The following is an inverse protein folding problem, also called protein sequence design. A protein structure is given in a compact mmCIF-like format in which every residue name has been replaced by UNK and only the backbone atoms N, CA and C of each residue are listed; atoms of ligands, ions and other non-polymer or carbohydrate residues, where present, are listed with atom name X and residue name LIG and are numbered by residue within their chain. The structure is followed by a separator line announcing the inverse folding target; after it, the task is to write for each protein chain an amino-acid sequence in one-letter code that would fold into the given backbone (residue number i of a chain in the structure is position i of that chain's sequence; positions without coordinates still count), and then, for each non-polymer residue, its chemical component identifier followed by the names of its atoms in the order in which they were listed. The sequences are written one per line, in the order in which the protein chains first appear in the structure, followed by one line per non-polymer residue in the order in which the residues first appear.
data_IF_268258896036
#
_entry.id   IF_268258896036
#
_cell.length_a   1.000
_cell.length_b   1.000
_cell.length_c   1.000
_cell.angle_alpha   90.00
_cell.angle_beta   90.00
_cell.angle_gamma   90.00
#
_symmetry.space_group_name_H-M   'P 1'
#
loop_
_entity.id
_entity.type
_entity.pdbx_description
1 polymer ?
#
# COMPACT_ATOMS: atom_id res chain seq x y z
N UNK A 1 9.40 40.24 22.38
CA UNK A 1 8.11 39.69 22.07
C UNK A 1 8.94 38.20 21.03
N UNK A 2 10.25 38.56 20.80
CA UNK A 2 10.80 37.61 19.94
C UNK A 2 11.07 36.21 20.72
N UNK A 3 11.43 35.95 21.60
CA UNK A 3 11.34 34.62 22.35
C UNK A 3 10.49 33.91 22.60
N UNK A 4 9.09 34.40 22.46
CA UNK A 4 7.79 33.46 23.12
C UNK A 4 7.31 32.88 21.62
N UNK A 5 7.61 33.14 20.36
CA UNK A 5 7.45 32.75 19.22
C UNK A 5 8.25 31.86 18.85
N UNK A 6 9.28 31.55 19.02
CA UNK A 6 10.51 30.58 18.80
C UNK A 6 9.87 29.39 20.14
N UNK A 7 9.46 29.63 21.21
CA UNK A 7 9.22 28.18 21.93
C UNK A 7 7.99 27.78 21.54
N UNK A 8 6.81 28.54 21.05
CA UNK A 8 5.42 28.06 20.50
C UNK A 8 6.50 27.33 19.37
N UNK A 9 7.00 27.43 18.64
CA UNK A 9 7.23 26.79 17.12
C UNK A 9 7.95 25.69 17.79
N UNK A 10 8.70 25.57 18.50
CA UNK A 10 9.55 24.68 19.06
C UNK A 10 8.54 23.43 19.77
N UNK A 11 7.68 24.03 20.70
CA UNK A 11 6.64 22.63 21.32
C UNK A 11 5.83 22.16 20.30
N UNK A 12 5.38 23.04 19.10
CA UNK A 12 4.11 22.78 17.87
C UNK A 12 4.47 22.41 17.00
N UNK A 13 5.37 22.31 16.44
CA UNK A 13 6.54 21.81 14.95
C UNK A 13 6.18 20.30 14.76
N UNK A 14 6.26 19.93 16.18
CA UNK A 14 6.68 18.30 16.11
C UNK A 14 5.50 17.27 15.82
N UNK A 15 4.21 18.53 16.41
CA UNK A 15 2.92 17.78 16.49
C UNK A 15 2.49 17.97 14.73
N UNK A 16 2.53 19.41 14.36
CA UNK A 16 1.99 19.27 12.89
C UNK A 16 2.76 18.69 11.90
N UNK A 17 4.10 18.45 12.36
CA UNK A 17 4.53 17.56 11.67
C UNK A 17 4.21 15.63 11.37
N UNK A 18 3.99 15.27 12.74
CA UNK A 18 3.22 14.16 12.87
C UNK A 18 1.87 13.66 11.82
N UNK A 19 1.27 14.58 12.59
CA UNK A 19 -0.22 15.30 11.71
C UNK A 19 0.14 15.34 10.30
N UNK A 20 0.88 16.00 9.39
CA UNK A 20 1.36 15.80 8.15
C UNK A 20 1.40 14.22 7.79
N UNK A 21 2.70 13.95 8.60
CA UNK A 21 3.34 12.78 8.19
C UNK A 21 2.07 11.68 7.80
N UNK A 22 1.39 12.20 8.79
CA UNK A 22 -0.40 10.78 9.20
C UNK A 22 -0.85 10.87 7.63
N UNK A 23 -1.56 11.86 7.28
CA UNK A 23 -2.05 12.41 6.32
C UNK A 23 -1.72 11.81 5.22
N UNK A 24 -0.15 12.50 4.80
CA UNK A 24 0.39 11.85 3.93
C UNK A 24 0.49 9.94 3.58
N UNK A 25 1.00 9.44 4.90
CA UNK A 25 0.71 8.08 4.97
C UNK A 25 -0.49 7.35 4.66
N UNK A 26 -1.69 8.61 5.07
CA UNK A 26 -3.18 7.71 4.50
C UNK A 26 -3.40 8.12 2.76
N UNK A 27 -2.84 8.85 2.33
CA UNK A 27 -2.61 9.00 0.50
C UNK A 27 -1.88 8.04 -0.14
N UNK A 28 -0.33 7.87 0.61
CA UNK A 28 0.30 6.82 0.03
C UNK A 28 -0.14 5.40 0.18
N UNK A 29 -1.12 4.95 1.37
CA UNK A 29 -1.92 3.82 1.14
C UNK A 29 -2.83 3.81 0.01
N UNK A 30 -3.51 4.70 -0.18
CA UNK A 30 -4.18 4.99 -1.08
C UNK A 30 -3.69 4.64 -2.58
N UNK A 31 -2.98 5.12 -2.87
CA UNK A 31 -1.72 5.21 -3.96
C UNK A 31 -1.55 3.73 -3.91
N UNK A 32 -0.81 3.22 -3.17
CA UNK A 32 -0.85 1.52 -3.30
C UNK A 32 -1.56 0.80 -3.39
N UNK A 33 -3.07 0.94 -3.16
CA UNK A 33 -4.12 0.19 -3.45
C UNK A 33 -4.10 0.65 -5.09
N UNK A 34 -4.11 1.76 -5.16
CA UNK A 34 -4.84 2.24 -6.44
C UNK A 34 -3.28 1.38 -7.82
N UNK A 35 -2.37 1.20 -7.24
CA UNK A 35 -1.07 0.74 -7.99
C UNK A 35 -1.59 -0.81 -8.15
N UNK A 36 -1.85 -1.72 -6.89
CA UNK A 36 -2.48 -3.20 -6.72
C UNK A 36 -3.37 -3.36 -7.88
N UNK A 37 -4.35 -2.36 -7.67
CA UNK A 37 -5.78 -2.72 -8.48
C UNK A 37 -5.32 -2.41 -10.21
N UNK A 38 -4.27 -1.70 -10.41
CA UNK A 38 -4.13 -1.44 -11.77
C UNK A 38 -3.25 -2.35 -12.38
N UNK A 39 -2.03 -3.00 -12.08
CA UNK A 39 -1.17 -3.68 -11.44
C UNK A 39 -1.50 -5.22 -11.33
N UNK A 40 -2.80 -5.31 -11.46
CA UNK A 40 -3.32 -7.13 -10.78
C UNK A 40 -2.36 -7.79 -10.02
N UNK A 41 -2.39 -7.35 -8.77
CA UNK A 41 -1.95 -7.77 -7.62
C UNK A 41 -0.40 -7.62 -7.05
N UNK A 42 0.25 -6.89 -7.96
CA UNK A 42 1.94 -6.33 -7.86
C UNK A 42 1.71 -5.43 -6.50
N UNK A 43 2.80 -5.69 -5.97
CA UNK A 43 3.68 -4.96 -5.20
C UNK A 43 4.44 -3.82 -5.82
N UNK A 44 4.37 -2.44 -5.23
CA UNK A 44 5.34 -1.28 -5.58
C UNK A 44 6.85 -1.92 -5.19
N UNK A 45 7.50 -1.36 -6.23
CA UNK A 45 9.25 -1.76 -5.99
C UNK A 45 9.98 -0.33 -5.82
N UNK A 46 9.27 0.83 -5.94
CA UNK A 46 10.07 2.13 -5.78
C UNK A 46 8.79 3.04 -5.82
N UNK A 47 9.68 4.49 -4.67
CA UNK A 47 8.31 5.05 -5.18
C UNK A 47 8.06 6.24 -6.84
N UNK A 48 9.05 5.65 -7.38
CA UNK A 48 9.09 6.08 -8.76
C UNK A 48 7.73 5.38 -9.42
N UNK A 49 7.33 4.04 -9.01
CA UNK A 49 5.63 3.78 -9.42
C UNK A 49 4.94 4.47 -8.88
N UNK A 50 4.93 4.92 -8.01
CA UNK A 50 3.89 5.78 -7.42
C UNK A 50 3.56 6.69 -7.96
N UNK A 51 2.18 7.12 -8.38
CA UNK A 51 2.05 8.54 -8.51
C UNK A 51 2.52 9.87 -7.93
N UNK A 52 2.73 9.28 -6.45
CA UNK A 52 3.44 10.80 -5.95
C UNK A 52 4.70 10.58 -6.10
N UNK A 53 5.08 11.84 -5.99
CA UNK A 53 6.86 12.59 -5.31
C UNK A 53 6.72 11.20 -4.26
N UNK A 54 8.64 11.68 -4.28
CA UNK A 54 9.30 11.03 -3.16
C UNK A 54 8.75 11.30 -1.73
N UNK A 55 7.83 10.30 -1.09
CA UNK A 55 7.56 11.34 0.36
C UNK A 55 8.26 10.56 1.30
N UNK A 56 9.00 9.22 1.28
CA UNK A 56 9.96 9.03 2.19
C UNK A 56 10.44 10.05 3.54
N UNK A 57 10.52 11.07 3.33
CA UNK A 57 10.79 11.74 4.44
C UNK A 57 9.34 12.00 5.62
N UNK A 58 8.32 11.63 5.13
CA UNK A 58 7.03 11.29 5.91
C UNK A 58 6.47 10.44 5.92
N UNK A 59 6.77 9.18 5.10
CA UNK A 59 6.68 7.91 4.88
C UNK A 59 7.69 6.64 5.11
N UNK A 60 7.20 5.60 5.67
CA UNK A 60 8.20 4.63 5.09
C UNK A 60 7.30 3.84 4.47
N UNK A 61 7.91 3.00 3.61
CA UNK A 61 7.29 1.43 2.95
C UNK A 61 8.27 0.67 2.61
N UNK A 62 7.70 -0.58 2.55
CA UNK A 62 8.48 -1.83 2.64
C UNK A 62 8.32 -2.46 1.14
N UNK A 63 8.97 -1.60 -0.09
CA UNK A 63 8.82 -1.82 -0.84
C UNK A 63 9.51 -3.61 -1.58
N UNK A 64 9.62 -4.00 -0.36
CA UNK A 64 10.35 -5.27 -0.31
C UNK A 64 9.34 -6.67 -0.15
N UNK A 65 8.39 -5.96 -0.04
CA UNK A 65 7.66 -6.77 0.16
C UNK A 65 6.97 -7.67 -0.98
N UNK A 66 6.58 -9.19 -0.61
CA UNK A 66 5.99 -9.77 -2.05
C UNK A 66 4.37 -10.07 -2.15
N UNK A 67 4.13 -9.96 -2.74
CA UNK A 67 2.33 -9.72 -2.45
C UNK A 67 1.89 -11.54 -2.82
N UNK A 68 2.67 -12.27 -3.36
CA UNK A 68 2.64 -13.48 -3.21
C UNK A 68 2.35 -14.47 -2.01
N UNK A 69 3.49 -14.23 -0.87
CA UNK A 69 3.44 -14.64 0.22
C UNK A 69 3.35 -14.06 1.24
N UNK A 70 3.18 -12.63 1.08
CA UNK A 70 2.53 -11.50 1.95
C UNK A 70 1.32 -11.97 3.45
N UNK A 71 1.69 -11.82 4.43
CA UNK A 71 0.65 -11.88 5.60
C UNK A 71 0.10 -10.94 5.68
N UNK A 72 -1.23 -11.14 6.66
CA UNK A 72 -1.86 -9.77 7.38
C UNK A 72 -0.45 -8.52 7.56
N UNK A 73 -0.24 -9.06 8.82
CA UNK A 73 0.68 -8.71 9.42
C UNK A 73 1.70 -7.39 8.67
N UNK A 74 2.48 -8.52 7.73
CA UNK A 74 3.45 -8.03 6.83
C UNK A 74 3.22 -6.71 5.73
N UNK A 75 1.73 -6.70 5.78
CA UNK A 75 1.01 -5.71 4.84
C UNK A 75 0.72 -4.82 5.78
N UNK A 76 0.04 -4.85 6.86
CA UNK A 76 -0.21 -3.58 8.12
C UNK A 76 0.98 -2.66 8.47
N UNK A 77 2.04 -3.71 8.59
CA UNK A 77 3.24 -3.02 8.33
C UNK A 77 4.45 -2.52 7.56
N UNK A 78 4.00 -2.54 6.57
CA UNK A 78 4.43 -2.45 5.27
C UNK A 78 4.24 -0.94 4.84
N UNK A 79 3.30 -0.13 5.43
CA UNK A 79 3.12 1.27 5.29
C UNK A 79 2.83 1.97 6.24
N UNK A 80 4.02 3.26 7.08
CA UNK A 80 3.81 3.54 8.21
C UNK A 80 4.00 4.82 8.21
N UNK A 81 3.60 5.97 8.85
CA UNK A 81 4.02 6.93 9.07
C UNK A 81 5.28 7.31 9.83
N UNK A 82 6.69 8.11 9.72
CA UNK A 82 8.34 8.34 9.76
C UNK A 82 7.76 8.41 11.49
N UNK A 83 6.66 8.65 11.87
CA UNK A 83 6.70 8.62 13.61
C UNK A 83 6.09 7.03 14.19
N UNK A 84 5.84 6.33 13.19
CA UNK A 84 5.47 4.97 13.43
C UNK A 84 4.05 5.00 14.50
N UNK A 85 3.62 5.82 14.44
CA UNK A 85 2.60 5.90 15.14
C UNK A 85 1.01 6.78 14.40
N UNK A 86 -0.18 6.10 14.59
CA UNK A 86 -1.13 7.32 14.15
C UNK A 86 -1.97 7.62 15.54
N UNK A 87 -2.16 8.59 15.34
CA UNK A 87 -2.69 9.42 16.52
C UNK A 87 -3.57 10.59 15.90
N UNK A 88 -4.12 10.37 14.73
CA UNK A 88 -5.07 11.53 13.95
C UNK A 88 -6.10 10.80 12.82
N UNK A 89 -5.04 9.83 12.66
CA UNK A 89 -5.92 8.55 11.73
C UNK A 89 -5.69 7.45 12.06
N UNK A 90 -7.07 6.84 12.57
CA UNK A 90 -6.92 5.50 12.97
C UNK A 90 -7.44 4.83 12.15
N UNK A 91 -8.05 5.45 10.85
CA UNK A 91 -8.08 4.31 10.22
C UNK A 91 -7.69 3.80 9.19
N UNK A 92 -6.00 3.89 9.32
CA UNK A 92 -4.96 3.30 8.34
C UNK A 92 -5.08 2.11 8.86
N UNK A 93 -4.95 1.29 9.72
CA UNK A 93 -5.40 -0.33 10.28
C UNK A 93 -6.48 -0.66 9.10
N UNK A 94 -7.19 0.19 9.27
CA UNK A 94 -8.46 -0.25 7.90
C UNK A 94 -8.09 -0.73 6.83
N UNK A 95 -8.20 0.78 6.05
CA UNK A 95 -7.16 0.91 4.61
C UNK A 95 -6.30 -0.40 4.52
N UNK A 96 -5.23 -0.49 5.19
CA UNK A 96 -3.99 -0.99 5.15
C UNK A 96 -4.72 -3.13 4.91
N UNK A 97 -5.85 -3.37 5.86
CA UNK A 97 -6.86 -4.44 5.97
C UNK A 97 -7.37 -4.50 4.08
N UNK A 98 -8.34 -3.41 3.94
CA UNK A 98 -8.48 -3.61 2.41
C UNK A 98 -7.16 -3.66 1.52
N UNK A 99 -6.25 -3.19 1.91
CA UNK A 99 -5.34 -3.81 1.00
C UNK A 99 -4.73 -5.54 0.82
N UNK A 100 -4.48 -5.89 2.04
CA UNK A 100 -4.81 -7.10 2.48
C UNK A 100 -5.20 -7.82 1.66
N UNK A 101 -6.88 -7.67 1.47
CA UNK A 101 -7.96 -8.43 1.12
C UNK A 101 -7.64 -8.96 -0.22
N UNK A 102 -7.60 -6.94 -0.80
CA UNK A 102 -7.23 -7.00 -2.08
C UNK A 102 -6.67 -7.73 -3.34
N UNK A 103 -5.12 -7.74 -2.52
CA UNK A 103 -4.23 -9.06 -3.07
C UNK A 103 -4.47 -10.29 -2.69
N UNK A 104 -4.97 -10.67 -1.82
CA UNK A 104 -5.38 -12.00 -1.67
C UNK A 104 -6.71 -12.72 -2.46
N UNK A 105 -7.53 -11.51 -3.54
CA UNK A 105 -8.36 -11.53 -3.96
C UNK A 105 -7.95 -12.02 -5.43
N UNK A 106 -6.93 -11.34 -6.00
CA UNK A 106 -6.06 -11.56 -7.21
C UNK A 106 -5.12 -12.18 -7.24
N UNK A 107 -4.92 -12.99 -6.24
CA UNK A 107 -3.94 -14.61 -6.17
C UNK A 107 -5.00 -15.41 -6.68
N UNK A 108 -6.32 -15.30 -5.81
CA UNK A 108 -7.51 -16.20 -6.43
C UNK A 108 -7.83 -16.29 -7.55
N UNK A 109 -7.73 -15.03 -8.11
CA UNK A 109 -7.82 -15.11 -9.46
C UNK A 109 -7.00 -15.57 -10.73
N UNK A 110 -5.75 -15.13 -10.06
CA UNK A 110 -4.68 -16.10 -10.77
C UNK A 110 -4.33 -17.14 -10.86
N UNK A 111 -4.96 -17.94 -9.69
CA UNK A 111 -4.77 -19.83 -9.64
C UNK A 111 -6.14 -20.19 -10.12
N UNK A 112 -6.92 -19.38 -10.34
CA UNK A 112 -8.49 -20.21 -11.23
C UNK A 112 -7.80 -19.99 -12.68
N UNK A 113 -6.96 -21.02 -13.64
CA UNK A 113 -6.97 -20.98 -15.15
C UNK A 113 -8.41 -21.74 -15.52
N UNK A 114 -9.00 -20.37 -16.28
CA UNK A 114 -9.73 -20.87 -17.67
C UNK A 114 -9.93 -22.21 -17.61
N UNK A 115 -10.89 -23.11 -16.96
CA UNK A 115 -11.38 -24.59 -17.00
C UNK A 115 -12.12 -24.50 -17.92
N UNK A 116 -12.45 -23.41 -19.23
CA UNK A 116 -13.71 -23.81 -19.69
C UNK A 116 -13.08 -23.17 -21.19
N UNK A 117 -12.06 -24.55 -21.80
CA UNK A 117 -12.04 -23.82 -23.54
C UNK A 117 -11.63 -24.73 -24.39
N UNK A 118 -10.53 -26.17 -23.70
CA UNK A 118 -9.65 -27.18 -24.66
C UNK A 118 -10.68 -28.49 -24.36
N UNK A 119 -11.46 -28.66 -24.33
CA UNK A 119 -11.79 -30.57 -24.47
C UNK A 119 -12.68 -30.23 -25.44
N UNK A 120 -12.03 -29.86 -27.02
CA UNK A 120 -12.74 -30.27 -27.68
C UNK A 120 -12.23 -30.27 -29.33
N UNK A 121 -11.03 -30.35 -29.76
CA UNK A 121 -10.85 -30.23 -31.20
C UNK A 121 -9.64 -31.39 -31.25
N UNK A 122 -10.79 -32.55 -32.02
CA UNK A 122 -9.57 -33.40 -33.13
C UNK A 122 -9.14 -34.82 -32.59
N UNK A 123 -10.13 -35.68 -32.29
CA UNK A 123 -9.94 -37.03 -32.87
C UNK A 123 -11.08 -37.44 -33.97
N UNK A 124 -10.93 -37.91 -34.90
CA UNK A 124 -11.49 -37.51 -36.18
C UNK A 124 -9.95 -36.97 -37.52
N UNK A 125 -9.31 -37.52 -38.43
CA UNK A 125 -10.11 -38.45 -39.33
C UNK A 125 -8.93 -39.23 -40.04
N UNK A 126 -8.81 -40.64 -39.86
CA UNK A 126 -8.22 -42.06 -40.38
C UNK A 126 -8.73 -41.47 -42.19
N UNK A 127 -6.96 -41.34 -42.86
CA UNK A 127 -6.92 -42.58 -44.24
C UNK A 127 -5.35 -42.45 -44.36
#
# INVERSE_FOLDING_TARGET
MIASAVLLAWVFGPKLFNMKAEYVTAGVIRDVGTFVKNTHGQWPKSWGELKSEDLSSYTRVNFALDPATATEQEVLSSIAPRSGRYHTYPQAAEDLKSLYRELKNTRKETVQPTSAGDAGARIATEK
#
